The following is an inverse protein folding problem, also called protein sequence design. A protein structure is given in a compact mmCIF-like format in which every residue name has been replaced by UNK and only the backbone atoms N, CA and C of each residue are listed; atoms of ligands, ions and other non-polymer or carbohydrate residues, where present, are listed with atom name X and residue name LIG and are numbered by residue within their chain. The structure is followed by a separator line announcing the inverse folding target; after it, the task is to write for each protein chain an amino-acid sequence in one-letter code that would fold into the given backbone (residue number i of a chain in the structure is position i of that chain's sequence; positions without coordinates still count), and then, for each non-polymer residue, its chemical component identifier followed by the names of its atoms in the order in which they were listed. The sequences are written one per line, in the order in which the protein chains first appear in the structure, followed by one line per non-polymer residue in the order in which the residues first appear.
data_IF_126430237176
#
_entry.id   IF_126430237176
#
_cell.length_a   1.000
_cell.length_b   1.000
_cell.length_c   1.000
_cell.angle_alpha   90.00
_cell.angle_beta   90.00
_cell.angle_gamma   90.00
#
_symmetry.space_group_name_H-M   'P 1'
#
loop_
_entity.id
_entity.type
_entity.pdbx_description
1 polymer ?
#
# COMPACT_ATOMS: atom_id res chain seq x y z
N UNK A 1 -16.61 7.63 -15.08
CA UNK A 1 -16.23 7.71 -13.39
C UNK A 1 -16.72 6.60 -12.55
N UNK A 2 -15.89 5.71 -12.89
CA UNK A 2 -15.49 3.96 -12.69
C UNK A 2 -15.25 3.86 -11.29
N UNK A 3 -13.87 4.47 -10.59
CA UNK A 3 -13.68 4.19 -9.80
C UNK A 3 -14.02 4.26 -8.72
N UNK A 4 -15.08 3.94 -7.90
CA UNK A 4 -15.52 3.58 -6.56
C UNK A 4 -16.55 2.85 -6.43
N UNK A 5 -16.80 1.85 -7.56
CA UNK A 5 -17.40 0.15 -7.17
C UNK A 5 -16.73 -0.63 -6.23
N UNK A 6 -16.89 -1.59 -5.60
CA UNK A 6 -15.90 -2.29 -4.51
C UNK A 6 -15.85 -3.34 -5.76
N UNK A 7 -16.39 -3.46 -6.35
CA UNK A 7 -16.00 -4.84 -7.45
C UNK A 7 -14.82 -3.97 -8.43
N UNK A 8 -14.65 -2.64 -8.50
CA UNK A 8 -12.99 -1.87 -9.29
C UNK A 8 -12.06 -2.03 -8.68
N UNK A 9 -12.48 -1.44 -7.08
CA UNK A 9 -11.70 -2.15 -5.96
C UNK A 9 -10.97 -3.10 -5.80
N UNK A 10 -11.77 -3.87 -5.35
CA UNK A 10 -11.09 -5.10 -5.59
C UNK A 10 -10.41 -5.70 -6.63
N UNK A 11 -10.68 -5.65 -7.89
CA UNK A 11 -9.63 -5.46 -9.07
C UNK A 11 -8.37 -4.91 -8.84
N UNK A 12 -8.71 -3.39 -8.85
CA UNK A 12 -7.34 -2.48 -8.44
C UNK A 12 -6.28 -2.81 -7.78
N UNK A 13 -6.61 -3.56 -6.51
CA UNK A 13 -6.29 -4.29 -5.20
C UNK A 13 -5.68 -5.68 -5.63
N UNK A 14 -6.18 -6.20 -6.89
CA UNK A 14 -6.02 -7.91 -7.03
C UNK A 14 -4.37 -7.96 -7.15
N UNK A 15 -3.55 -7.40 -7.77
CA UNK A 15 -2.39 -7.54 -7.96
C UNK A 15 -1.73 -7.18 -6.78
N UNK A 16 -1.82 -6.31 -5.79
CA UNK A 16 -0.75 -6.52 -4.43
C UNK A 16 -1.48 -7.29 -3.60
N UNK A 17 -2.59 -7.85 -3.57
CA UNK A 17 -2.33 -8.98 -2.67
C UNK A 17 -2.52 -9.77 -2.87
N UNK A 18 -2.15 -10.39 -4.64
CA UNK A 18 -1.42 -11.85 -4.55
C UNK A 18 -0.08 -11.62 -5.14
N UNK A 19 0.64 -11.05 -4.49
CA UNK A 19 2.26 -10.56 -4.08
C UNK A 19 2.55 -10.58 -3.03
N UNK A 20 1.71 -11.38 -2.01
CA UNK A 20 2.18 -11.41 -0.90
C UNK A 20 1.60 -12.51 0.03
N UNK A 21 2.58 -12.92 0.76
CA UNK A 21 2.42 -14.55 0.77
C UNK A 21 1.22 -15.03 2.32
N UNK A 22 1.26 -13.68 2.85
CA UNK A 22 0.15 -13.96 3.98
C UNK A 22 -1.85 -13.06 3.46
N UNK A 23 -1.75 -13.12 2.09
CA UNK A 23 -2.90 -12.24 1.89
C UNK A 23 -3.79 -13.47 1.53
N UNK A 24 -5.25 -13.67 2.34
CA UNK A 24 -5.86 -13.99 1.96
C UNK A 24 -6.45 -13.61 1.29
N UNK A 25 -6.92 -14.27 -0.60
CA UNK A 25 -7.62 -13.93 -2.00
C UNK A 25 -8.31 -13.58 -1.69
N UNK A 26 -8.59 -11.99 -1.54
CA UNK A 26 -9.92 -11.28 -1.64
C UNK A 26 -10.51 -11.50 -2.98
N UNK A 27 -11.15 -12.78 -3.11
CA UNK A 27 -11.90 -12.29 -4.66
C UNK A 27 -13.01 -12.77 -4.65
N UNK A 28 -13.23 -11.83 -5.40
CA UNK A 28 -14.49 -11.09 -5.55
C UNK A 28 -15.37 -11.80 -6.79
N UNK A 29 -15.13 -13.34 -7.10
CA UNK A 29 -15.82 -14.42 -7.47
C UNK A 29 -17.39 -14.44 -7.06
N UNK A 30 -18.15 -14.14 -7.88
CA UNK A 30 -19.70 -14.57 -7.63
C UNK A 30 -19.92 -15.80 -6.91
N UNK A 31 -19.39 -16.69 -6.89
CA UNK A 31 -19.49 -18.13 -6.68
C UNK A 31 -18.28 -18.45 -5.34
N UNK A 32 -17.86 -17.92 -4.50
CA UNK A 32 -16.80 -17.92 -3.63
C UNK A 32 -17.56 -17.56 -2.42
N UNK A 33 -17.84 -18.20 -1.39
CA UNK A 33 -18.95 -18.08 -0.15
C UNK A 33 -17.65 -17.04 0.70
N UNK A 34 -17.85 -15.60 1.40
CA UNK A 34 -17.39 -15.21 2.21
C UNK A 34 -16.74 -16.26 3.41
N UNK A 35 -15.32 -15.88 3.68
CA UNK A 35 -15.18 -16.30 4.86
C UNK A 35 -15.90 -16.17 6.01
N UNK A 36 -16.28 -16.51 7.57
CA UNK A 36 -16.91 -16.40 8.26
C UNK A 36 -15.80 -15.01 8.93
N UNK A 37 -14.52 -14.57 8.62
CA UNK A 37 -13.93 -13.49 9.62
C UNK A 37 -14.61 -12.44 8.37
N UNK A 38 -14.70 -12.43 6.96
CA UNK A 38 -14.98 -11.42 6.65
C UNK A 38 -16.59 -11.23 6.77
N UNK A 39 -17.18 -12.09 6.84
CA UNK A 39 -18.86 -11.69 7.59
C UNK A 39 -18.70 -11.21 8.66
N UNK A 40 -18.13 -11.73 9.79
CA UNK A 40 -17.67 -11.05 10.91
C UNK A 40 -17.32 -9.00 10.97
N UNK A 41 -16.60 -9.10 10.11
CA UNK A 41 -15.76 -7.90 9.45
C UNK A 41 -16.70 -6.83 9.12
N UNK A 42 -17.58 -7.44 7.97
CA UNK A 42 -18.57 -6.38 7.63
C UNK A 42 -19.82 -6.21 8.57
N UNK A 43 -20.60 -7.39 9.15
CA UNK A 43 -21.31 -6.64 10.24
C UNK A 43 -20.82 -5.76 10.93
N UNK A 44 -19.60 -5.92 11.51
CA UNK A 44 -19.06 -4.99 12.56
C UNK A 44 -18.73 -3.33 11.81
N UNK A 45 -18.03 -3.48 10.35
CA UNK A 45 -18.65 -2.39 9.69
C UNK A 45 -19.91 -1.55 9.59
N UNK A 46 -20.38 -2.39 8.96
CA UNK A 46 -22.39 -2.02 9.13
C UNK A 46 -23.20 -1.47 10.08
N UNK A 47 -22.26 -1.95 11.45
CA UNK A 47 -23.41 -1.87 12.82
C UNK A 47 -22.82 -0.78 13.84
N UNK A 48 -21.64 -1.01 13.66
CA UNK A 48 -20.75 -0.39 14.78
C UNK A 48 -20.65 0.70 14.63
N UNK A 49 -21.10 1.72 15.45
CA UNK A 49 -20.90 3.17 16.04
C UNK A 49 -19.19 3.81 15.81
N UNK A 50 -18.95 4.47 14.76
CA UNK A 50 -17.93 5.30 15.59
C UNK A 50 -17.22 5.25 16.94
N UNK A 51 -17.93 5.33 18.14
CA UNK A 51 -17.13 5.26 19.55
C UNK A 51 -17.28 3.82 19.49
N UNK A 52 -17.92 2.92 19.38
CA UNK A 52 -17.76 1.44 19.56
C UNK A 52 -16.78 0.93 19.06
N UNK A 53 -16.22 1.49 17.52
CA UNK A 53 -15.47 0.66 16.49
C UNK A 53 -13.83 1.24 17.55
N UNK A 54 -13.93 2.68 18.09
CA UNK A 54 -13.03 2.82 18.59
C UNK A 54 -12.46 1.82 20.39
N UNK A 55 -13.68 1.47 20.85
CA UNK A 55 -13.72 0.86 21.98
C UNK A 55 -12.98 -0.83 21.82
N UNK A 56 -13.50 -1.13 20.27
CA UNK A 56 -13.21 -2.41 19.73
C UNK A 56 -11.76 -2.26 19.61
N UNK A 57 -11.33 -1.51 18.86
CA UNK A 57 -9.81 -1.41 18.51
C UNK A 57 -8.90 -2.10 19.18
N UNK A 58 -8.69 -1.41 20.29
CA UNK A 58 -7.28 -1.86 21.35
C UNK A 58 -7.35 -3.60 21.57
N UNK A 59 -8.64 -4.34 21.53
CA UNK A 59 -9.03 -5.97 21.16
C UNK A 59 -8.73 -6.64 20.69
N UNK A 60 -8.60 -6.25 19.62
CA UNK A 60 -8.26 -6.63 17.49
C UNK A 60 -6.81 -7.07 17.78
N UNK A 61 -6.76 -8.30 17.30
CA UNK A 61 -5.14 -8.71 17.22
C UNK A 61 -4.71 -8.03 16.07
N UNK A 62 -3.23 -7.77 15.69
CA UNK A 62 -2.70 -6.89 14.97
C UNK A 62 -3.07 -7.69 13.46
N UNK A 63 -2.93 -9.39 13.20
CA UNK A 63 -3.42 -9.61 11.80
C UNK A 63 -5.58 -9.58 11.78
N UNK A 64 -5.65 -9.42 12.69
CA UNK A 64 -7.22 -8.96 12.31
C UNK A 64 -7.28 -7.57 12.19
N UNK A 65 -6.47 -6.76 12.75
CA UNK A 65 -6.85 -5.09 11.77
C UNK A 65 -6.19 -5.16 10.88
N UNK A 66 -5.35 -6.01 10.50
CA UNK A 66 -4.73 -6.00 9.11
C UNK A 66 -5.57 -6.55 7.75
N UNK A 67 -6.76 -7.34 8.73
CA UNK A 67 -7.26 -7.73 7.38
C UNK A 67 -8.68 -6.87 7.48
N UNK A 68 -9.03 -6.36 8.60
CA UNK A 68 -9.94 -5.41 8.86
C UNK A 68 -9.86 -3.94 7.51
N UNK A 69 -8.57 -3.51 7.58
CA UNK A 69 -8.55 -2.82 6.51
C UNK A 69 -8.19 -3.07 5.45
N UNK A 70 -8.13 -3.99 4.81
CA UNK A 70 -8.08 -4.97 3.58
C UNK A 70 -9.33 -4.97 3.26
N UNK A 71 -10.41 -5.39 4.11
CA UNK A 71 -11.92 -5.60 3.76
C UNK A 71 -12.20 -4.40 3.86
N UNK A 72 -12.39 -3.29 4.37
CA UNK A 72 -12.88 -2.11 4.53
C UNK A 72 -12.30 -1.40 3.23
N UNK A 73 -10.77 -1.36 2.66
CA UNK A 73 -10.81 -0.94 1.32
C UNK A 73 -11.51 -1.23 0.47
N UNK A 74 -11.79 -2.45 -0.18
CA UNK A 74 -12.36 -3.19 -0.90
C UNK A 74 -13.91 -2.39 -1.05
N UNK A 75 -14.25 -3.04 0.37
CA UNK A 75 -15.96 -2.95 0.13
C UNK A 75 -16.52 -1.39 1.22
N UNK A 76 -15.95 -0.95 2.05
CA UNK A 76 -16.23 0.67 2.62
C UNK A 76 -15.18 1.15 2.92
N UNK A 77 -14.17 1.88 2.14
CA UNK A 77 -13.21 2.62 2.82
C UNK A 77 -13.31 3.29 3.81
N UNK A 78 -12.43 3.04 4.87
CA UNK A 78 -12.73 3.91 6.09
C UNK A 78 -11.98 5.41 5.92
N UNK A 79 -13.05 5.94 6.70
CA UNK A 79 -12.24 7.20 7.62
C UNK A 79 -10.94 8.16 7.88
N UNK A 80 -10.37 8.62 7.50
CA UNK A 80 -9.39 9.42 8.21
C UNK A 80 -8.96 9.13 9.73
N UNK A 81 -10.01 8.96 10.36
CA UNK A 81 -9.97 8.77 11.71
C UNK A 81 -10.49 7.08 12.53
N UNK A 82 -10.88 6.49 11.78
CA UNK A 82 -11.36 4.74 12.00
C UNK A 82 -10.09 4.04 11.23
N UNK A 83 -9.36 4.79 10.35
CA UNK A 83 -7.94 4.26 9.80
C UNK A 83 -7.21 4.97 10.92
N UNK A 84 -6.55 5.91 11.11
CA UNK A 84 -5.71 6.57 12.59
C UNK A 84 -5.87 5.60 13.61
N UNK A 85 -7.72 5.43 14.29
CA UNK A 85 -7.36 4.43 15.10
C UNK A 85 -6.89 2.95 15.07
N UNK A 86 -7.27 2.12 13.90
CA UNK A 86 -7.13 1.19 13.69
C UNK A 86 -5.24 1.05 13.46
N UNK A 87 -5.17 1.57 12.94
CA UNK A 87 -3.16 2.06 12.79
C UNK A 87 -2.37 2.21 14.37
N UNK A 88 -3.12 2.75 14.64
CA UNK A 88 -2.50 3.31 16.03
C UNK A 88 -1.37 4.38 16.55
N UNK A 89 -0.66 4.35 17.24
CA UNK A 89 0.81 5.31 17.07
C UNK A 89 1.40 5.09 15.73
N UNK A 90 1.74 3.96 15.17
CA UNK A 90 2.68 3.52 14.28
C UNK A 90 2.43 3.99 13.09
N UNK A 91 0.96 4.01 12.99
CA UNK A 91 0.91 4.59 11.56
C UNK A 91 0.48 3.43 10.69
N UNK A 92 0.83 2.14 10.92
CA UNK A 92 0.36 1.34 10.13
C UNK A 92 -0.14 -0.26 10.24
N UNK A 93 -0.49 -1.07 9.84
CA UNK A 93 -0.81 -2.52 10.46
C UNK A 93 0.06 -3.36 10.06
N UNK A 94 0.83 -4.08 10.95
CA UNK A 94 1.77 -4.76 10.68
C UNK A 94 3.05 -4.82 9.14
N UNK A 95 3.28 -3.25 9.09
CA UNK A 95 4.19 -2.44 7.97
C UNK A 95 3.42 -2.85 7.05
N UNK A 96 2.00 -2.51 6.65
CA UNK A 96 0.68 -2.53 5.68
C UNK A 96 0.28 -0.49 6.42
N UNK A 97 0.58 -0.06 5.36
CA UNK A 97 -0.06 1.00 4.91
C UNK A 97 -1.28 1.53 3.54
N UNK A 98 -2.64 1.05 4.06
CA UNK A 98 -3.51 1.12 2.98
C UNK A 98 -4.61 2.33 3.23
N UNK A 99 -4.09 3.16 2.05
CA UNK A 99 -5.28 3.91 1.86
C UNK A 99 -5.97 4.32 0.85
N UNK A 100 -7.14 4.76 0.47
CA UNK A 100 -8.27 4.91 -0.10
C UNK A 100 -8.85 6.13 -0.12
N UNK A 101 -9.49 7.12 -1.55
CA UNK A 101 -9.74 8.13 -1.53
C UNK A 101 -9.32 9.21 -1.25
N UNK A 102 -10.00 10.90 -1.46
CA UNK A 102 -9.21 11.63 -1.73
C UNK A 102 -9.54 12.32 -0.31
N UNK A 103 -10.28 11.78 1.01
CA UNK A 103 -10.88 12.07 2.09
C UNK A 103 -9.37 11.86 2.73
N UNK A 104 -8.82 10.81 2.62
CA UNK A 104 -8.15 10.06 3.11
C UNK A 104 -6.24 10.94 3.27
N UNK A 105 -6.11 11.88 3.02
CA UNK A 105 -5.30 13.13 2.95
C UNK A 105 -4.09 13.39 3.73
N UNK A 106 -3.81 12.47 4.85
CA UNK A 106 -2.89 12.92 5.66
C UNK A 106 -2.58 11.42 5.84
N UNK A 107 -1.78 11.19 5.10
CA UNK A 107 -0.32 9.93 5.30
C UNK A 107 0.88 11.08 5.55
N UNK A 108 1.39 10.89 7.20
CA UNK A 108 2.11 11.40 8.14
C UNK A 108 3.25 10.19 7.96
N UNK A 109 4.03 9.98 7.52
CA UNK A 109 5.33 8.80 7.66
C UNK A 109 5.91 9.16 9.23
N UNK A 110 5.28 8.41 10.47
CA UNK A 110 6.16 8.63 11.28
C UNK A 110 7.63 8.16 11.38
N UNK A 111 8.84 9.07 10.71
CA UNK A 111 9.70 8.53 10.97
C UNK A 111 10.15 8.13 12.51
N UNK A 112 9.36 6.70 12.69
CA UNK A 112 10.28 5.82 14.23
C UNK A 112 11.54 6.19 14.49
N UNK A 113 12.37 6.81 14.61
CA UNK A 113 13.28 7.39 15.48
C UNK A 113 13.10 6.14 16.55
N UNK A 114 14.19 5.31 16.07
CA UNK A 114 13.76 4.45 17.38
C UNK A 114 15.04 4.91 18.45
N UNK A 115 14.21 5.35 19.06
CA UNK A 115 14.32 5.85 20.48
C UNK A 115 15.24 4.81 20.94
N UNK A 116 16.38 4.62 21.28
CA UNK A 116 17.38 3.83 21.90
C UNK A 116 17.50 4.36 23.13
N UNK A 117 16.07 3.94 23.86
CA UNK A 117 15.59 4.28 25.50
C UNK A 117 15.91 2.74 26.35
N UNK A 118 17.01 2.60 25.56
CA UNK A 118 17.66 1.67 26.31
C UNK A 118 18.83 1.92 27.56
N UNK A 119 18.20 2.50 28.75
CA UNK A 119 18.59 3.08 29.44
C UNK A 119 17.88 3.55 30.79
N UNK A 120 16.56 2.52 30.97
CA UNK A 120 16.45 2.10 32.15
C UNK A 120 15.90 0.97 32.66
N UNK A 121 16.65 0.36 33.56
CA UNK A 121 16.93 -0.75 34.38
C UNK A 121 15.34 -1.21 34.81
N UNK A 122 14.37 -1.67 34.47
CA UNK A 122 13.06 -2.82 34.98
C UNK A 122 13.03 -4.21 34.40
N UNK A 123 12.71 -4.65 34.98
CA UNK A 123 12.85 -6.22 35.65
C UNK A 123 12.68 -6.94 34.26
N UNK A 124 13.72 -7.47 33.46
CA UNK A 124 13.62 -8.29 31.66
C UNK A 124 12.79 -9.24 32.30
N UNK A 125 11.40 -9.41 32.21
CA UNK A 125 10.16 -10.48 31.88
C UNK A 125 10.59 -10.95 30.42
N UNK A 126 11.53 -12.28 30.92
CA UNK A 126 12.42 -12.97 29.87
C UNK A 126 11.12 -13.87 28.61
N UNK A 127 9.74 -13.64 29.30
CA UNK A 127 8.61 -14.17 28.85
C UNK A 127 7.14 -13.05 27.80
N UNK A 128 8.04 -11.94 28.04
CA UNK A 128 7.32 -11.07 27.07
C UNK A 128 8.56 -11.31 25.49
N UNK A 129 7.84 -11.92 24.86
CA UNK A 129 8.63 -11.54 23.49
C UNK A 129 8.57 -9.78 22.83
N UNK A 130 9.87 -9.42 23.06
CA UNK A 130 9.71 -8.10 22.54
C UNK A 130 9.54 -7.87 21.33
N UNK A 131 8.60 -8.35 20.75
CA UNK A 131 7.70 -7.38 19.38
C UNK A 131 7.59 -5.88 19.46
N UNK A 132 9.05 -5.76 18.60
CA UNK A 132 9.47 -4.84 18.44
C UNK A 132 8.52 -4.25 16.51
N UNK A 133 8.05 -3.08 16.36
CA UNK A 133 7.16 -3.02 15.59
C UNK A 133 7.47 -3.30 14.22
N UNK A 134 7.14 -4.06 13.47
CA UNK A 134 7.60 -4.02 11.97
C UNK A 134 7.79 -2.88 11.01
N UNK A 135 9.02 -2.45 10.51
CA UNK A 135 9.07 -1.39 9.79
C UNK A 135 7.72 -1.52 9.13
N UNK A 136 7.46 -0.04 8.25
CA UNK A 136 6.51 -0.15 6.78
C UNK A 136 6.73 -0.68 5.91
N UNK A 137 6.87 -1.33 5.28
CA UNK A 137 7.24 -2.73 3.90
C UNK A 137 6.89 -2.16 2.82
N UNK A 138 5.37 -2.20 3.30
CA UNK A 138 4.24 -1.92 2.43
C UNK A 138 3.17 -0.86 2.12
N UNK A 139 3.37 -0.03 1.28
CA UNK A 139 2.34 1.22 1.09
C UNK A 139 1.33 1.04 -0.16
N UNK A 140 0.06 1.02 0.08
CA UNK A 140 -0.83 0.95 -1.10
C UNK A 140 -1.77 2.68 -0.93
N UNK A 141 -1.65 3.24 -1.83
CA UNK A 141 -2.71 4.55 -2.06
C UNK A 141 -3.52 4.12 -3.28
N UNK A 142 -4.67 4.22 -3.09
CA UNK A 142 -5.68 4.49 -4.63
C UNK A 142 -6.58 5.82 -4.46
N UNK A 143 -6.76 5.80 -5.42
CA UNK A 143 -7.39 7.05 -5.85
C UNK A 143 -7.51 8.06 -4.82
N UNK A 144 -6.35 8.74 -4.78
CA UNK A 144 -5.77 10.19 -3.78
C UNK A 144 -4.99 11.07 -4.54
N UNK A 145 -4.89 12.14 -3.82
CA UNK A 145 -3.92 13.26 -4.11
C UNK A 145 -2.95 13.07 -3.53
N UNK A 146 -1.90 12.55 -3.95
CA UNK A 146 -0.33 12.49 -3.33
C UNK A 146 0.78 13.99 -3.49
N UNK A 147 0.43 14.21 -2.39
CA UNK A 147 1.20 15.56 -2.02
C UNK A 147 2.95 15.14 -2.73
N UNK A 148 3.87 16.01 -3.26
CA UNK A 148 4.95 16.13 -3.60
C UNK A 148 5.83 15.46 -2.17
N UNK A 149 5.94 16.30 -1.15
CA UNK A 149 6.36 16.27 0.01
C UNK A 149 5.96 15.01 0.82
N UNK A 150 4.42 14.36 0.78
CA UNK A 150 4.11 13.15 1.24
C UNK A 150 5.31 11.79 0.24
N UNK A 151 5.38 12.50 -1.08
CA UNK A 151 6.36 11.11 -1.58
C UNK A 151 7.96 11.05 -0.99
N UNK A 152 8.36 12.17 -0.91
CA UNK A 152 9.74 12.68 -0.57
C UNK A 152 10.32 12.01 0.84
N UNK A 153 8.94 11.51 1.77
CA UNK A 153 8.81 10.68 3.36
C UNK A 153 8.50 9.83 2.96
N UNK A 154 8.21 8.79 1.95
CA UNK A 154 8.53 7.28 1.90
C UNK A 154 9.72 6.98 2.37
N UNK A 155 9.52 5.92 3.01
CA UNK A 155 10.52 5.14 4.23
C UNK A 155 10.91 4.24 3.22
N UNK A 156 12.17 4.10 3.44
CA UNK A 156 13.14 3.55 2.63
C UNK A 156 13.02 2.34 2.70
N UNK A 157 11.92 1.81 3.52
CA UNK A 157 11.82 0.19 4.18
C UNK A 157 10.99 -0.48 3.46
N UNK A 158 10.22 0.30 2.26
CA UNK A 158 9.04 0.06 1.50
C UNK A 158 9.51 -1.35 0.86
N UNK A 159 9.49 -2.23 0.18
CA UNK A 159 9.32 -2.94 -0.80
C UNK A 159 8.49 -3.33 -1.58
N UNK A 160 6.68 -3.32 -1.11
CA UNK A 160 5.78 -2.93 -1.98
C UNK A 160 5.07 -1.92 -2.01
N UNK A 161 5.33 -1.28 -3.47
CA UNK A 161 4.50 -0.10 -3.49
C UNK A 161 3.28 0.06 -4.64
N UNK A 162 2.23 0.53 -4.29
CA UNK A 162 1.41 0.39 -5.40
C UNK A 162 0.42 1.85 -5.15
N UNK A 163 0.38 2.45 -6.46
CA UNK A 163 0.18 3.89 -6.60
C UNK A 163 -0.93 4.24 -7.64
N UNK A 164 -2.15 3.78 -7.15
CA UNK A 164 -3.02 3.26 -8.27
C UNK A 164 -4.37 4.28 -8.12
N UNK A 165 -4.62 4.61 -9.91
CA UNK A 165 -5.40 5.57 -10.18
C UNK A 165 -5.10 6.86 -9.24
N UNK A 166 -4.08 7.62 -9.39
CA UNK A 166 -3.68 8.63 -8.64
C UNK A 166 -4.41 9.43 -9.27
N UNK A 167 -4.41 11.09 -8.78
CA UNK A 167 -5.05 12.27 -9.34
C UNK A 167 -4.30 13.11 -10.11
N UNK A 168 -2.84 12.90 -9.72
CA UNK A 168 -1.57 13.96 -10.13
C UNK A 168 -0.52 13.34 -10.37
N UNK A 169 -0.02 13.77 -11.15
CA UNK A 169 1.64 12.62 -11.67
C UNK A 169 2.04 13.17 -10.68
N UNK A 170 2.93 11.91 -10.05
CA UNK A 170 3.96 12.10 -9.63
C UNK A 170 5.74 11.58 -10.20
N UNK A 171 6.44 12.08 -9.38
CA UNK A 171 8.00 12.27 -9.85
C UNK A 171 8.75 11.11 -9.83
N UNK A 172 8.17 9.71 -10.61
CA UNK A 172 8.35 8.16 -10.54
C UNK A 172 10.21 8.26 -10.65
N UNK A 173 10.99 9.60 -11.60
CA UNK A 173 12.57 9.09 -11.55
C UNK A 173 12.95 8.97 -9.91
N UNK A 174 12.12 9.95 -8.99
CA UNK A 174 13.23 9.33 -7.59
C UNK A 174 12.65 8.52 -6.90
N UNK A 175 11.79 7.97 -7.25
CA UNK A 175 11.38 6.41 -6.16
C UNK A 175 12.87 5.58 -6.39
N UNK A 176 12.88 5.31 -7.17
CA UNK A 176 14.46 4.70 -7.33
C UNK A 176 15.27 4.87 -6.18
N UNK A 177 15.37 5.99 -5.81
CA UNK A 177 16.23 6.98 -4.67
C UNK A 177 15.48 6.41 -3.37
N UNK A 178 14.34 6.75 -3.39
CA UNK A 178 13.28 7.00 -2.32
C UNK A 178 13.23 5.53 -1.57
N UNK A 179 13.03 4.51 -2.05
CA UNK A 179 12.83 3.08 -2.44
C UNK A 179 13.46 2.13 -2.87
N UNK A 180 14.52 2.08 -2.51
CA UNK A 180 15.51 1.12 -3.12
C UNK A 180 15.49 -0.26 -2.80
N UNK A 181 15.02 -0.99 -1.82
CA UNK A 181 14.54 -2.09 -1.87
C UNK A 181 13.23 -2.36 -2.61
N UNK A 182 12.95 -1.96 -3.30
CA UNK A 182 11.16 -2.13 -4.12
C UNK A 182 11.82 -3.77 -4.80
N UNK A 183 10.54 -4.31 -4.36
CA UNK A 183 10.05 -5.84 -4.92
C UNK A 183 9.32 -5.61 -6.14
N UNK A 184 7.84 -4.86 -5.46
CA UNK A 184 6.95 -5.12 -5.90
C UNK A 184 6.51 -3.31 -6.71
N UNK A 185 6.28 -2.86 -7.56
CA UNK A 185 5.71 -1.89 -7.80
C UNK A 185 4.25 -1.64 -8.52
N UNK A 186 3.27 -0.78 -8.47
CA UNK A 186 1.94 -1.03 -9.17
C UNK A 186 1.84 0.40 -9.14
N UNK A 187 2.04 0.70 -11.05
CA UNK A 187 1.03 2.62 -11.14
C UNK A 187 -0.38 1.83 -12.18
N UNK A 188 -1.12 1.07 -12.11
CA UNK A 188 -2.00 0.34 -12.79
C UNK A 188 -3.17 1.80 -12.44
N UNK A 189 -4.23 2.09 -13.49
CA UNK A 189 -5.30 2.83 -13.49
C UNK A 189 -4.56 4.45 -13.58
N UNK A 190 -3.41 4.63 -13.81
CA UNK A 190 -3.22 6.05 -13.65
C UNK A 190 -3.65 6.69 -14.87
N UNK A 191 -4.49 7.70 -15.59
CA UNK A 191 -4.61 8.85 -16.42
C UNK A 191 -3.93 9.40 -17.29
N UNK A 192 -2.66 9.97 -16.13
CA UNK A 192 -1.33 10.66 -16.37
C UNK A 192 -0.18 10.17 -17.27
N UNK A 193 -0.77 8.60 -16.86
CA UNK A 193 0.14 7.22 -17.82
C UNK A 193 -0.52 6.53 -18.64
N UNK A 194 -1.88 7.22 -18.97
CA UNK A 194 -2.23 6.53 -20.57
C UNK A 194 -2.38 7.99 -21.56
N UNK A 195 -2.35 9.26 -21.00
CA UNK A 195 -2.12 10.03 -21.98
C UNK A 195 -1.23 11.02 -21.57
N UNK A 196 0.05 10.30 -21.72
CA UNK A 196 1.52 11.34 -20.85
C UNK A 196 1.44 11.99 -21.79
N UNK A 197 1.63 13.67 -20.93
CA UNK A 197 2.47 14.71 -21.53
C UNK A 197 3.38 14.22 -21.89
N UNK A 198 4.59 15.32 -22.61
CA UNK A 198 5.77 15.85 -22.77
C UNK A 198 6.90 15.10 -21.61
N UNK A 199 6.37 15.97 -20.47
CA UNK A 199 6.89 16.11 -19.41
C UNK A 199 7.15 14.90 -18.74
N UNK A 200 5.59 14.15 -18.54
CA UNK A 200 5.50 13.20 -17.91
C UNK A 200 6.49 11.73 -18.55
N UNK A 201 6.45 11.95 -20.10
CA UNK A 201 7.35 10.60 -20.75
C UNK A 201 9.06 11.01 -20.50
N UNK A 202 9.10 12.49 -20.23
CA UNK A 202 10.69 12.69 -19.82
C UNK A 202 10.98 12.22 -18.77
N UNK A 203 9.75 12.12 -17.58
CA UNK A 203 10.17 11.76 -16.39
C UNK A 203 10.14 10.20 -16.13
N UNK A 204 9.84 9.50 -17.11
CA UNK A 204 9.66 7.63 -17.29
C UNK A 204 11.29 7.97 -18.12
N UNK A 205 11.11 8.10 -18.77
CA UNK A 205 12.59 7.95 -19.71
C UNK A 205 13.55 8.09 -18.87
N UNK A 206 13.96 9.13 -17.73
CA UNK A 206 15.12 9.58 -16.48
C UNK A 206 14.94 8.52 -15.11
N UNK A 207 13.91 7.51 -15.51
CA UNK A 207 13.99 6.80 -14.37
C UNK A 207 14.96 5.42 -14.54
N UNK A 208 15.82 6.24 -13.16
CA UNK A 208 16.73 4.50 -13.44
C UNK A 208 16.66 3.42 -12.59
N UNK A 209 15.71 2.85 -13.80
CA UNK A 209 15.39 1.11 -13.28
C UNK A 209 16.40 0.29 -13.03
N UNK A 210 17.91 0.27 -13.18
CA UNK A 210 18.78 -0.68 -12.78
C UNK A 210 19.13 -0.63 -11.60
N UNK A 211 18.53 0.56 -10.74
CA UNK A 211 18.18 0.68 -9.42
C UNK A 211 18.00 -0.30 -8.35
N UNK A 212 16.70 -0.74 -8.69
CA UNK A 212 15.35 -1.40 -8.53
C UNK A 212 15.88 -3.29 -8.58
N UNK A 213 17.32 -3.19 -8.42
CA UNK A 213 17.77 -4.94 -8.87
C UNK A 213 17.27 -6.01 -8.11
N UNK A 214 16.21 -5.90 -7.26
CA UNK A 214 15.70 -6.49 -6.63
C UNK A 214 13.61 -6.36 -7.25
N UNK A 215 13.28 -5.81 -7.76
CA UNK A 215 11.94 -5.14 -8.15
C UNK A 215 11.27 -6.79 -9.04
N UNK A 216 10.43 -7.63 -8.86
CA UNK A 216 10.26 -8.65 -9.76
C UNK A 216 9.12 -8.01 -10.07
N UNK A 217 8.28 -7.65 -9.97
CA UNK A 217 6.37 -7.09 -10.30
C UNK A 217 6.20 -5.61 -10.57
N UNK A 218 6.18 -5.47 -12.19
CA UNK A 218 5.51 -4.32 -12.31
C UNK A 218 3.95 -3.96 -12.50
N UNK A 219 3.18 -3.74 -11.86
CA UNK A 219 1.67 -3.43 -12.38
C UNK A 219 1.63 -2.45 -13.08
N UNK A 220 1.53 -2.30 -14.27
CA UNK A 220 0.79 -1.23 -15.42
C UNK A 220 -0.02 -1.67 -16.46
N UNK A 221 -1.48 -1.92 -15.39
CA UNK A 221 -2.22 -1.81 -16.15
C UNK A 221 -3.36 -1.01 -16.64
N UNK A 222 -3.88 -0.96 -17.51
CA UNK A 222 -4.96 0.68 -18.28
C UNK A 222 -3.82 1.52 -18.43
N UNK A 223 -2.50 1.56 -18.88
CA UNK A 223 -1.63 2.28 -19.01
C UNK A 223 -1.07 2.48 -20.23
N UNK A 224 -0.31 3.75 -20.68
CA UNK A 224 0.28 2.82 -21.72
C UNK A 224 1.63 3.05 -21.63
N UNK A 225 2.12 2.50 -22.54
CA UNK A 225 3.44 1.71 -21.85
C UNK A 225 4.46 2.37 -23.09
N UNK A 226 5.61 3.34 -22.83
CA UNK A 226 6.24 3.96 -23.71
C UNK A 226 7.34 2.87 -24.39
N UNK A 227 7.55 3.17 -25.72
CA UNK A 227 8.49 2.34 -26.47
C UNK A 227 9.90 2.48 -26.13
N UNK A 228 10.43 1.02 -25.78
CA UNK A 228 11.86 0.96 -24.85
C UNK A 228 11.73 0.88 -23.36
N UNK A 229 10.95 1.21 -23.18
CA UNK A 229 10.40 1.01 -21.70
C UNK A 229 10.80 -0.10 -20.82
N UNK A 230 10.45 -1.36 -21.52
CA UNK A 230 11.14 -2.69 -21.41
C UNK A 230 12.15 -3.16 -21.23
N UNK A 231 13.17 -2.44 -22.36
CA UNK A 231 14.55 -2.72 -22.71
C UNK A 231 15.23 -1.86 -21.51
N UNK A 232 14.51 -0.93 -20.94
CA UNK A 232 14.79 -0.05 -20.20
C UNK A 232 14.86 -0.92 -18.96
N UNK A 233 13.93 -1.29 -18.54
CA UNK A 233 13.70 -2.06 -17.13
C UNK A 233 14.38 -3.16 -17.02
N UNK A 234 14.59 -3.68 -18.07
CA UNK A 234 15.52 -4.90 -17.95
C UNK A 234 17.01 -5.27 -18.06
N UNK A 235 17.43 -4.07 -18.52
CA UNK A 235 18.58 -3.69 -18.89
C UNK A 235 19.57 -4.19 -17.77
N UNK A 236 20.68 -4.83 -17.71
CA UNK A 236 21.90 -5.24 -16.75
C UNK A 236 20.94 -6.38 -15.90
N UNK A 237 19.99 -7.52 -15.59
CA UNK A 237 19.38 -7.55 -15.32
C UNK A 237 19.34 -9.40 -15.12
N UNK A 238 19.53 -10.64 -14.41
CA UNK A 238 19.28 -11.57 -14.80
C UNK A 238 17.80 -12.14 -14.89
N UNK A 239 17.08 -11.92 -14.31
CA UNK A 239 15.84 -12.17 -14.33
C UNK A 239 14.93 -10.92 -14.99
N UNK A 240 13.98 -10.96 -15.71
CA UNK A 240 12.68 -10.38 -16.30
C UNK A 240 11.76 -10.15 -15.20
N UNK A 241 12.08 -8.72 -15.00
CA UNK A 241 10.82 -8.01 -14.33
C UNK A 241 9.15 -8.26 -14.92
N UNK A 242 8.42 -8.80 -14.19
CA UNK A 242 7.22 -9.78 -15.12
C UNK A 242 6.46 -8.41 -14.46
N UNK A 243 5.91 -7.89 -16.35
CA UNK A 243 4.83 -7.13 -15.97
C UNK A 243 3.64 -7.26 -16.04
N UNK A 244 2.73 -6.71 -15.61
CA UNK A 244 1.09 -7.11 -15.76
C UNK A 244 0.22 -5.80 -16.36
N UNK A 245 -0.40 -6.15 -17.56
CA UNK A 245 -1.07 -5.23 -17.86
C UNK A 245 -2.55 -5.66 -17.88
#
# INVERSE_FOLDING_TARGET
MIAFSAAWRAEALSLVFQSRPSSQTFTLEPNIIPSLTQLCLGELLSECTTQEFYDLVPCLPVHLRLELVRYAAIHCPLSSSKLRALLGTDGHADGELLVIGPSASSVHFRQTRATVSALQGESVDWDMEDSTPNPLQSLIIVSNRLAMSTVLTFPPTITHLALINLENPIPLHQLPALCPLLLFLDLSYNLWLTNMSVDTLKSIERVDWSRWSQLKTLGWRECFIPDGMLDSLNKRRWDDVEVMY
#
